data_IF_838784679058
#
_entry.id   IF_838784679058
#
_cell.length_a   1.000
_cell.length_b   1.000
_cell.length_c   1.000
_cell.angle_alpha   90.00
_cell.angle_beta   90.00
_cell.angle_gamma   90.00
#
_symmetry.space_group_name_H-M   'P 1'
#
loop_
_entity.id
_entity.type
_entity.pdbx_description
1 polymer ?
#
# COMPACT_ATOMS: atom_id res chain seq x y z
N UNK A 1 4.50 23.15 -24.70
CA UNK A 1 5.44 21.87 -24.06
C UNK A 1 6.03 20.91 -25.21
N UNK A 2 7.02 21.36 -25.00
CA UNK A 2 8.13 20.53 -26.08
C UNK A 2 7.68 19.05 -25.89
N UNK A 3 7.62 17.86 -26.88
CA UNK A 3 7.21 16.63 -26.71
C UNK A 3 8.42 15.73 -26.08
N UNK A 4 7.68 15.15 -24.73
CA UNK A 4 9.07 14.62 -24.16
C UNK A 4 9.90 13.74 -24.93
N UNK A 5 11.06 13.44 -24.60
CA UNK A 5 12.37 12.96 -25.37
C UNK A 5 11.70 11.17 -25.07
N UNK A 6 12.16 10.57 -25.99
CA UNK A 6 12.16 8.53 -25.16
C UNK A 6 12.61 8.26 -24.10
N UNK A 7 13.74 9.32 -23.94
CA UNK A 7 14.43 9.25 -22.62
C UNK A 7 13.42 10.00 -21.37
N UNK A 8 13.35 10.91 -21.68
CA UNK A 8 12.30 11.51 -20.58
C UNK A 8 11.34 10.84 -20.27
N UNK A 9 10.51 9.97 -21.24
CA UNK A 9 9.05 9.09 -21.05
C UNK A 9 9.72 7.72 -20.59
N UNK A 10 11.04 7.26 -20.64
CA UNK A 10 11.82 6.20 -20.85
C UNK A 10 12.10 6.28 -18.95
N UNK A 11 12.28 7.18 -18.27
CA UNK A 11 13.06 7.78 -16.91
C UNK A 11 11.31 8.42 -15.77
N UNK A 12 11.42 9.41 -16.70
CA UNK A 12 10.02 10.23 -16.07
C UNK A 12 8.66 10.14 -16.04
N UNK A 13 8.18 9.29 -16.98
CA UNK A 13 6.48 8.98 -17.79
C UNK A 13 6.18 7.96 -16.46
N UNK A 14 5.03 8.12 -15.86
CA UNK A 14 4.63 6.91 -14.32
C UNK A 14 3.78 5.64 -15.50
N UNK A 15 3.80 6.15 -16.54
CA UNK A 15 2.59 5.75 -17.57
C UNK A 15 2.79 4.94 -18.60
N UNK A 16 4.41 5.21 -18.78
CA UNK A 16 5.11 4.29 -19.72
C UNK A 16 5.75 3.45 -19.49
N UNK A 17 5.19 2.07 -20.73
CA UNK A 17 6.06 0.84 -20.47
C UNK A 17 7.32 0.76 -19.82
N UNK A 18 8.23 1.72 -20.96
CA UNK A 18 9.57 2.21 -21.00
C UNK A 18 9.97 2.43 -19.27
N UNK A 19 9.56 3.23 -18.58
CA UNK A 19 9.86 3.04 -17.24
C UNK A 19 9.64 2.07 -16.25
N UNK A 20 8.41 1.32 -16.56
CA UNK A 20 8.73 0.32 -16.20
C UNK A 20 9.23 -1.00 -16.09
N UNK A 21 9.82 -1.09 -17.26
CA UNK A 21 10.81 -2.13 -17.28
C UNK A 21 11.86 -1.61 -16.48
N UNK A 22 12.52 -0.18 -16.65
CA UNK A 22 13.60 0.24 -16.55
C UNK A 22 13.42 0.03 -14.45
N UNK A 23 12.33 0.46 -14.48
CA UNK A 23 11.74 0.03 -12.56
C UNK A 23 11.97 -1.19 -12.37
N UNK A 24 11.70 -2.06 -13.09
CA UNK A 24 11.68 -3.92 -12.62
C UNK A 24 12.83 -3.85 -12.54
N UNK A 25 14.08 -3.94 -13.46
CA UNK A 25 15.24 -4.04 -13.34
C UNK A 25 16.02 -3.69 -12.64
N UNK A 26 16.06 -2.17 -12.03
CA UNK A 26 16.84 -1.58 -10.94
C UNK A 26 16.31 -2.37 -9.44
N UNK A 27 14.94 -2.89 -9.08
CA UNK A 27 14.44 -3.38 -8.51
C UNK A 27 14.99 -4.79 -8.46
N UNK A 28 14.95 -5.56 -9.33
CA UNK A 28 15.35 -6.95 -9.40
C UNK A 28 17.46 -6.99 -8.87
N UNK A 29 18.23 -5.58 -9.44
CA UNK A 29 19.18 -5.76 -9.07
C UNK A 29 19.66 -5.17 -7.67
N UNK A 30 18.83 -4.63 -7.12
CA UNK A 30 18.85 -4.24 -5.67
C UNK A 30 18.75 -5.27 -4.75
N UNK A 31 17.34 -6.84 -4.92
CA UNK A 31 17.83 -7.49 -4.43
C UNK A 31 18.31 -8.58 -4.56
N UNK A 32 18.70 -8.72 -5.58
CA UNK A 32 20.60 -9.35 -6.02
C UNK A 32 21.62 -9.43 -5.22
N UNK A 33 21.94 -7.48 -5.12
CA UNK A 33 22.36 -6.91 -4.48
C UNK A 33 22.67 -7.29 -2.87
N UNK A 34 21.67 -7.41 -2.11
CA UNK A 34 21.24 -7.81 -1.40
C UNK A 34 21.52 -9.53 -0.99
N UNK A 35 20.75 -10.03 -1.72
CA UNK A 35 20.95 -11.61 -1.54
C UNK A 35 22.63 -11.50 -1.24
N UNK A 36 23.29 -11.24 -2.16
CA UNK A 36 25.04 -11.41 -2.62
C UNK A 36 25.59 -11.08 -1.10
N UNK A 37 25.18 -9.78 -0.52
CA UNK A 37 25.66 -9.12 0.64
C UNK A 37 25.40 -10.39 1.95
N UNK A 38 24.31 -11.08 1.82
CA UNK A 38 23.69 -11.96 2.60
C UNK A 38 24.13 -13.23 2.71
N UNK A 39 24.80 -13.81 1.08
CA UNK A 39 25.28 -15.00 1.36
C UNK A 39 26.89 -14.65 1.64
N UNK A 40 27.84 -13.62 1.14
CA UNK A 40 29.02 -13.41 1.66
C UNK A 40 28.99 -13.12 3.70
N UNK A 41 27.96 -12.63 4.02
CA UNK A 41 27.95 -13.14 5.30
C UNK A 41 27.79 -14.27 5.89
N UNK A 42 27.12 -15.23 5.43
CA UNK A 42 26.54 -16.44 6.01
C UNK A 42 27.74 -17.59 5.62
N UNK A 43 27.42 -17.48 4.18
CA UNK A 43 28.45 -18.46 3.18
C UNK A 43 29.61 -18.05 2.48
N UNK A 44 30.59 -17.98 3.85
CA UNK A 44 31.83 -17.03 3.54
C UNK A 44 32.95 -18.06 2.70
N UNK A 45 32.55 -19.79 2.84
CA UNK A 45 33.45 -20.85 2.09
C UNK A 45 33.01 -20.18 0.37
N UNK A 46 31.84 -20.80 -0.11
CA UNK A 46 31.12 -20.09 -1.29
C UNK A 46 31.21 -19.25 -1.82
N UNK A 47 31.48 -17.96 -1.24
CA UNK A 47 31.67 -16.80 -1.58
C UNK A 47 33.09 -16.72 -1.82
N UNK A 48 34.28 -17.11 -1.09
CA UNK A 48 35.52 -16.97 -1.42
C UNK A 48 35.78 -18.01 -2.38
N UNK A 49 35.33 -18.99 -2.78
CA UNK A 49 35.41 -19.56 -3.83
C UNK A 49 35.36 -19.54 -5.47
N UNK A 50 33.74 -17.83 -5.25
CA UNK A 50 33.16 -17.83 -6.40
C UNK A 50 33.36 -16.10 -6.36
N UNK A 51 34.45 -15.53 -5.94
CA UNK A 51 34.74 -14.53 -5.12
C UNK A 51 34.89 -13.75 -6.26
N UNK A 52 35.49 -13.57 -7.59
CA UNK A 52 35.56 -13.49 -8.87
C UNK A 52 34.05 -12.54 -9.36
N UNK A 53 33.40 -13.55 -9.16
CA UNK A 53 31.70 -13.36 -10.03
C UNK A 53 30.73 -12.56 -9.06
N UNK A 54 31.04 -13.04 -7.29
CA UNK A 54 30.49 -11.63 -6.85
C UNK A 54 30.86 -10.51 -7.02
N UNK A 55 32.06 -10.38 -7.26
CA UNK A 55 32.85 -8.96 -7.46
C UNK A 55 32.52 -8.65 -9.13
N UNK A 56 32.53 -8.95 -9.47
CA UNK A 56 32.01 -8.54 -11.39
C UNK A 56 30.61 -8.02 -11.45
N UNK A 57 29.68 -9.10 -10.46
CA UNK A 57 28.61 -8.64 -10.27
C UNK A 57 28.34 -7.35 -9.73
N UNK A 58 28.70 -7.43 -8.11
CA UNK A 58 28.97 -6.32 -7.69
C UNK A 58 28.83 -4.80 -8.67
N UNK A 59 30.03 -4.62 -9.43
CA UNK A 59 30.37 -3.69 -9.87
C UNK A 59 29.93 -4.02 -11.18
N UNK A 60 29.13 -4.67 -12.08
CA UNK A 60 28.12 -4.09 -12.75
C UNK A 60 26.94 -3.81 -12.28
N UNK A 61 26.30 -4.25 -10.77
CA UNK A 61 25.44 -3.66 -10.15
C UNK A 61 25.71 -1.95 -10.09
N UNK A 62 26.51 -1.82 -9.89
CA UNK A 62 27.14 -0.49 -9.20
C UNK A 62 27.67 1.06 -10.46
N UNK A 63 27.95 -0.06 -11.75
CA UNK A 63 27.94 0.94 -12.78
C UNK A 63 26.70 1.03 -13.71
N UNK A 64 25.41 -0.04 -13.20
CA UNK A 64 24.13 0.33 -13.64
C UNK A 64 23.50 1.44 -13.03
N UNK A 65 23.74 0.87 -11.63
CA UNK A 65 23.16 2.50 -10.91
C UNK A 65 23.74 4.10 -10.93
N UNK A 66 25.18 3.69 -11.07
CA UNK A 66 26.06 5.34 -11.57
C UNK A 66 25.24 5.65 -13.17
N UNK A 67 25.15 5.01 -14.27
CA UNK A 67 24.85 5.19 -15.29
C UNK A 67 22.89 5.54 -15.50
N UNK A 68 22.53 4.84 -14.38
CA UNK A 68 21.05 5.07 -14.22
C UNK A 68 20.49 6.89 -13.60
N UNK A 69 21.68 6.74 -12.46
CA UNK A 69 21.34 8.19 -11.36
C UNK A 69 22.15 9.04 -12.88
N UNK A 70 23.24 9.19 -13.54
CA UNK A 70 23.77 10.28 -14.27
C UNK A 70 22.25 10.63 -14.87
N UNK A 71 21.84 9.63 -15.95
CA UNK A 71 20.98 9.67 -16.81
C UNK A 71 19.37 10.15 -16.91
N UNK A 72 19.29 9.83 -15.41
CA UNK A 72 18.20 11.24 -14.31
C UNK A 72 18.73 12.40 -14.16
N UNK A 73 19.70 12.27 -13.78
CA UNK A 73 20.72 14.47 -13.79
C UNK A 73 20.55 14.91 -15.31
N UNK A 74 21.16 14.03 -16.59
CA UNK A 74 21.07 14.62 -17.38
C UNK A 74 19.64 15.03 -18.50
N UNK A 75 18.85 13.84 -17.91
CA UNK A 75 17.80 14.11 -18.47
C UNK A 75 16.31 15.18 -17.83
N UNK A 76 16.88 16.02 -16.53
CA UNK A 76 16.33 16.68 -16.27
C UNK A 76 16.51 18.11 -16.48
N UNK A 77 15.05 18.77 -17.07
CA UNK A 77 15.08 20.02 -17.48
C UNK A 77 15.90 21.36 -16.42
N UNK A 78 15.97 20.93 -15.08
CA UNK A 78 16.46 21.65 -14.21
C UNK A 78 17.39 21.16 -13.21
N UNK A 79 18.67 21.13 -13.32
CA UNK A 79 19.36 19.66 -13.00
C UNK A 79 19.91 20.61 -11.71
N UNK A 80 20.37 21.68 -11.49
CA UNK A 80 20.63 22.09 -9.94
C UNK A 80 19.36 22.15 -9.35
N UNK A 81 17.94 22.27 -9.36
CA UNK A 81 17.25 21.88 -8.35
C UNK A 81 16.85 20.50 -8.03
N UNK A 82 17.20 19.67 -8.69
CA UNK A 82 16.97 18.03 -8.27
C UNK A 82 18.44 18.23 -7.32
N UNK A 83 19.88 18.19 -7.44
CA UNK A 83 20.72 17.96 -6.49
C UNK A 83 20.09 18.52 -4.88
N UNK A 84 19.72 19.60 -4.47
CA UNK A 84 18.62 20.08 -3.72
C UNK A 84 17.53 18.79 -3.16
N UNK A 85 17.16 17.98 -3.74
CA UNK A 85 15.68 17.01 -3.59
C UNK A 85 16.00 15.52 -2.78
N UNK A 86 15.38 15.28 -1.69
CA UNK A 86 15.66 14.07 -1.38
C UNK A 86 16.06 12.88 -2.31
N UNK A 87 14.82 12.84 -3.20
CA UNK A 87 15.75 11.55 -4.01
C UNK A 87 16.63 11.56 -5.16
N UNK A 88 17.50 12.76 -4.72
CA UNK A 88 18.99 13.13 -5.38
C UNK A 88 19.99 12.15 -4.34
N UNK A 89 19.37 12.46 -3.03
CA UNK A 89 20.25 11.99 -2.31
C UNK A 89 20.17 10.68 -1.84
N UNK A 90 18.86 10.62 -2.17
CA UNK A 90 19.12 8.41 -1.95
C UNK A 90 19.89 7.93 -2.98
N UNK A 91 19.66 8.81 -4.27
CA UNK A 91 20.50 7.90 -5.05
C UNK A 91 22.33 7.84 -4.86
N UNK A 92 22.68 9.38 -4.59
CA UNK A 92 23.98 9.28 -4.13
C UNK A 92 24.28 8.23 -3.15
N UNK A 93 24.04 8.15 -1.86
CA UNK A 93 23.76 7.42 -0.73
C UNK A 93 23.84 6.01 -1.47
N UNK A 94 23.07 5.35 -2.46
CA UNK A 94 22.91 4.11 -3.53
C UNK A 94 24.23 3.75 -3.66
N UNK A 95 25.10 4.78 -4.43
CA UNK A 95 26.16 4.82 -4.97
C UNK A 95 27.79 4.75 -4.16
N UNK A 96 27.37 5.77 -4.04
CA UNK A 96 28.66 6.33 -3.04
C UNK A 96 29.48 5.09 -1.82
N UNK A 97 28.51 4.44 -2.23
CA UNK A 97 29.72 3.01 -0.74
C UNK A 97 30.51 2.56 -1.77
N UNK A 98 30.19 2.02 -2.82
CA UNK A 98 31.29 1.33 -3.88
C UNK A 98 32.70 2.49 -4.17
N UNK A 99 31.81 3.63 -4.45
CA UNK A 99 33.29 4.65 -5.10
C UNK A 99 34.20 5.08 -3.82
N UNK A 100 33.50 5.06 -2.80
CA UNK A 100 34.60 5.53 -1.41
C UNK A 100 35.07 3.88 -1.12
N UNK A 101 34.36 2.88 -1.16
CA UNK A 101 35.45 1.57 -1.18
C UNK A 101 36.75 1.70 -2.28
N UNK A 102 36.76 2.38 -3.48
CA UNK A 102 37.80 2.25 -4.38
C UNK A 102 38.40 3.41 -4.19
N UNK A 103 38.20 4.34 -3.88
CA UNK A 103 39.22 5.86 -3.67
C UNK A 103 40.42 5.20 -2.12
N UNK A 104 39.43 4.32 -1.34
CA UNK A 104 40.29 4.06 0.19
C UNK A 104 40.80 2.71 -0.18
N UNK A 105 40.26 2.00 -1.27
CA UNK A 105 41.45 0.71 -1.40
C UNK A 105 43.22 0.70 -1.92
N UNK A 106 42.81 1.58 -2.42
CA UNK A 106 44.30 2.39 -3.04
C UNK A 106 45.16 2.41 -2.47
N UNK A 107 45.40 2.74 -0.96
CA UNK A 107 46.65 3.01 -0.09
C UNK A 107 47.02 1.62 0.87
N UNK A 108 46.11 0.36 0.44
CA UNK A 108 46.61 -0.77 1.09
C UNK A 108 46.88 -1.12 2.11
N UNK A 109 46.46 -0.81 3.41
CA UNK A 109 46.79 -0.90 5.15
C UNK A 109 45.87 -0.75 5.88
N UNK A 110 44.43 -0.82 5.24
CA UNK A 110 43.32 -0.76 6.16
C UNK A 110 41.73 -1.59 5.77
N UNK A 111 42.32 -3.13 6.01
CA UNK A 111 40.92 -4.23 5.26
C UNK A 111 39.90 -3.79 6.35
N UNK A 112 40.12 -3.17 7.72
CA UNK A 112 38.85 -3.34 8.17
C UNK A 112 37.72 -2.39 7.99
N UNK A 113 38.20 -1.12 7.51
CA UNK A 113 36.91 0.20 7.25
C UNK A 113 36.44 -0.21 5.92
N UNK A 114 37.19 -1.54 4.94
CA UNK A 114 36.39 -1.45 3.83
C UNK A 114 35.53 -2.67 4.31
N UNK A 115 35.00 -3.48 4.94
CA UNK A 115 34.13 -4.44 5.73
C UNK A 115 32.82 -3.42 5.72
N UNK A 116 33.42 -2.07 6.76
CA UNK A 116 32.54 -1.22 7.04
C UNK A 116 31.52 -0.63 5.93
N UNK A 117 32.08 -0.09 4.90
CA UNK A 117 31.82 0.02 3.53
C UNK A 117 30.56 -0.65 2.96
N UNK A 118 31.17 -1.87 3.13
CA UNK A 118 30.24 -2.80 2.71
C UNK A 118 28.77 -2.76 3.06
N UNK A 119 28.73 -2.51 4.52
CA UNK A 119 27.40 -2.48 5.11
C UNK A 119 26.27 -1.35 4.56
N UNK A 120 27.34 0.40 4.35
CA UNK A 120 26.95 0.82 4.13
C UNK A 120 26.26 0.90 2.34
N UNK A 121 26.46 -0.23 1.56
CA UNK A 121 25.81 -0.77 0.57
C UNK A 121 24.34 -1.05 0.50
N UNK A 122 24.08 -1.32 2.10
CA UNK A 122 22.60 -1.78 2.71
C UNK A 122 21.42 -0.11 2.18
N UNK A 123 22.65 1.01 2.27
CA UNK A 123 21.81 2.27 1.63
C UNK A 123 21.15 2.07 0.24
N UNK A 124 21.63 1.09 -0.55
CA UNK A 124 20.47 0.80 -1.47
C UNK A 124 19.15 0.56 -1.97
N UNK A 125 19.15 0.00 -0.56
CA UNK A 125 17.53 -0.24 -0.25
C UNK A 125 16.83 1.24 -0.24
N UNK A 126 17.16 1.88 -0.06
CA UNK A 126 16.60 3.38 -0.07
C UNK A 126 16.06 3.73 -1.08
N UNK A 127 16.98 3.33 -2.42
CA UNK A 127 16.28 3.23 -3.61
C UNK A 127 14.90 2.34 -3.92
N UNK A 128 14.78 1.12 -3.04
CA UNK A 128 13.58 0.08 -3.40
C UNK A 128 12.40 0.92 -2.85
N UNK A 129 12.57 1.74 -1.44
CA UNK A 129 11.63 2.66 -1.16
C UNK A 129 11.11 3.85 -2.37
N UNK A 130 12.19 4.57 -2.81
CA UNK A 130 11.57 5.43 -3.64
C UNK A 130 11.10 4.92 -4.57
N UNK A 131 11.56 3.78 -5.92
CA UNK A 131 11.05 2.96 -6.41
C UNK A 131 9.62 2.63 -6.38
N UNK A 132 9.44 1.62 -5.28
CA UNK A 132 7.62 0.98 -4.77
C UNK A 132 7.08 1.99 -4.82
N UNK A 133 6.86 3.23 -4.51
CA UNK A 133 6.35 4.25 -4.42
C UNK A 133 5.39 4.66 -5.77
N UNK A 134 5.98 4.19 -7.21
CA UNK A 134 6.28 4.62 -8.07
C UNK A 134 4.67 3.34 -8.69
N UNK A 135 4.66 2.45 -8.15
CA UNK A 135 3.77 1.52 -8.29
C UNK A 135 2.27 1.66 -8.69
N UNK A 136 2.17 2.36 -7.81
CA UNK A 136 0.60 2.80 -7.86
C UNK A 136 -0.27 3.21 -9.00
N UNK A 137 0.69 3.71 -9.83
CA UNK A 137 -0.29 3.89 -11.34
C UNK A 137 -0.31 2.59 -12.33
N UNK A 138 0.17 1.51 -11.89
CA UNK A 138 0.73 0.09 -12.08
C UNK A 138 -0.61 -0.53 -11.72
N UNK A 139 -1.63 -0.52 -10.98
CA UNK A 139 -2.62 -1.27 -10.09
C UNK A 139 -1.73 -2.14 -9.25
N UNK A 140 -1.00 -1.69 -8.78
CA UNK A 140 0.00 -2.18 -7.53
C UNK A 140 -0.31 -1.43 -6.25
N UNK A 141 -1.47 -0.63 -6.51
CA UNK A 141 -1.64 0.35 -4.97
C UNK A 141 -1.48 0.04 -3.69
N UNK A 142 -2.16 -1.67 -3.61
CA UNK A 142 -1.11 -2.14 -2.67
C UNK A 142 0.16 -2.16 -1.89
N UNK A 143 1.07 -2.75 -3.21
CA UNK A 143 2.10 -3.12 -2.98
C UNK A 143 2.79 -1.58 -2.91
N UNK A 144 2.43 -0.92 -3.70
CA UNK A 144 2.86 1.07 -3.34
C UNK A 144 3.41 1.39 -1.74
N UNK A 145 1.60 0.85 -1.09
CA UNK A 145 1.20 1.03 0.31
C UNK A 145 2.40 0.20 1.33
N UNK A 146 2.53 -1.02 1.07
CA UNK A 146 3.28 -1.50 2.03
C UNK A 146 4.95 -1.92 1.48
N UNK A 147 5.29 -1.50 0.46
CA UNK A 147 6.70 -1.52 -0.18
C UNK A 147 7.50 -0.50 0.96
N UNK A 148 7.15 0.50 1.03
CA UNK A 148 8.21 1.08 2.07
C UNK A 148 8.66 0.24 3.31
N UNK A 149 7.92 -0.55 4.07
CA UNK A 149 7.86 -1.00 4.84
C UNK A 149 8.39 -2.19 4.86
N UNK A 150 8.43 -2.81 3.45
CA UNK A 150 9.32 -3.92 3.08
C UNK A 150 10.36 -3.76 3.13
N UNK A 151 10.85 -2.53 2.24
CA UNK A 151 12.02 -2.17 1.90
C UNK A 151 12.77 -2.23 3.59
N UNK A 152 12.04 -1.32 4.04
CA UNK A 152 12.74 -0.93 5.56
C UNK A 152 12.92 -2.18 6.33
N UNK A 153 12.06 -3.74 7.02
CA UNK A 153 12.30 -4.88 7.04
C UNK A 153 13.45 -5.49 6.47
N UNK A 154 13.40 -5.22 4.87
CA UNK A 154 14.52 -6.14 4.35
C UNK A 154 15.89 -5.64 4.61
N UNK A 155 15.75 -4.37 4.82
CA UNK A 155 17.26 -3.57 5.20
C UNK A 155 17.40 -3.82 6.58
N UNK A 156 16.72 -3.67 7.94
CA UNK A 156 16.64 -3.95 8.93
C UNK A 156 17.20 -5.39 8.93
N UNK A 157 16.37 -6.34 8.26
CA UNK A 157 16.93 -7.94 8.44
C UNK A 157 18.40 -7.79 7.52
N UNK A 158 18.72 -7.55 6.79
CA UNK A 158 20.23 -7.37 6.11
C UNK A 158 21.14 -7.19 6.93
N UNK A 159 20.91 -6.25 7.77
CA UNK A 159 22.05 -5.18 8.80
C UNK A 159 21.82 -6.79 9.53
N UNK A 160 20.61 -7.24 10.30
CA UNK A 160 21.32 -8.14 11.31
C UNK A 160 21.87 -9.26 10.59
N UNK A 161 21.44 -9.67 9.71
CA UNK A 161 22.34 -10.92 8.80
C UNK A 161 23.54 -10.96 9.01
N UNK A 162 24.00 -9.59 8.95
CA UNK A 162 25.75 -9.22 9.05
C UNK A 162 26.11 -9.61 10.18
N UNK A 163 25.17 -9.25 11.56
CA UNK A 163 25.71 -9.33 12.80
C UNK A 163 25.52 -10.46 13.15
N UNK A 164 24.33 -11.14 12.94
CA UNK A 164 24.64 -12.77 13.38
C UNK A 164 25.82 -13.48 12.30
N UNK A 165 26.00 -12.74 11.28
CA UNK A 165 27.52 -13.42 10.74
C UNK A 165 28.89 -13.39 11.07
N UNK A 166 29.10 -12.15 11.97
CA UNK A 166 30.17 -11.96 13.13
C UNK A 166 29.90 -12.75 14.42
N UNK A 167 29.07 -13.17 14.90
CA UNK A 167 28.17 -13.76 16.02
C UNK A 167 28.27 -12.98 17.29
N UNK A 168 27.85 -11.84 16.76
CA UNK A 168 26.99 -10.69 18.05
C UNK A 168 25.37 -11.09 18.15
N UNK A 169 24.80 -11.75 17.48
CA UNK A 169 23.37 -11.74 17.70
C UNK A 169 23.24 -13.10 17.51
N UNK A 170 22.20 -13.32 19.47
CA UNK A 170 22.24 -14.79 19.63
C UNK A 170 20.92 -15.22 19.07
N UNK A 171 21.26 -17.03 18.79
CA UNK A 171 20.33 -17.07 18.44
C UNK A 171 19.30 -18.31 19.74
N UNK A 172 18.37 -18.27 19.70
CA UNK A 172 17.23 -18.72 21.12
C UNK A 172 16.66 -19.20 20.57
N UNK A 173 16.97 -20.83 20.85
CA UNK A 173 16.24 -21.92 20.88
C UNK A 173 14.92 -22.05 20.98
N UNK A 174 14.11 -22.84 20.15
CA UNK A 174 12.49 -22.70 20.04
C UNK A 174 11.50 -21.71 20.02
N UNK A 175 12.60 -20.25 19.52
CA UNK A 175 11.68 -19.33 19.25
C UNK A 175 10.53 -19.24 18.19
N UNK A 176 11.60 -19.79 17.02
CA UNK A 176 10.49 -20.41 15.77
C UNK A 176 9.17 -21.07 16.17
N UNK A 177 8.94 -21.85 17.11
CA UNK A 177 7.88 -22.38 17.45
C UNK A 177 6.92 -21.19 18.11
N UNK A 178 7.29 -20.30 18.68
CA UNK A 178 6.70 -19.41 19.67
C UNK A 178 6.11 -18.18 18.07
N UNK A 179 7.02 -18.02 17.56
CA UNK A 179 6.77 -16.80 15.85
C UNK A 179 5.70 -17.82 15.79
N UNK A 180 5.61 -19.05 15.32
CA UNK A 180 4.56 -19.50 14.35
C UNK A 180 3.31 -19.91 15.05
N UNK A 181 3.23 -20.01 16.38
CA UNK A 181 1.95 -20.54 16.89
C UNK A 181 1.27 -18.95 17.24
N UNK A 182 2.28 -17.89 17.25
CA UNK A 182 1.74 -16.14 17.26
C UNK A 182 1.24 -15.54 16.30
N UNK A 183 1.99 -16.25 15.09
CA UNK A 183 1.54 -15.83 13.78
C UNK A 183 0.29 -16.39 13.43
N UNK A 184 0.19 -17.82 13.79
CA UNK A 184 -1.07 -18.28 13.39
C UNK A 184 -1.92 -17.53 13.78
N UNK A 185 -2.08 -17.20 15.54
CA UNK A 185 -3.15 -16.19 16.37
C UNK A 185 -3.55 -14.99 15.80
N UNK A 186 -2.57 -14.19 15.24
CA UNK A 186 -2.99 -13.40 14.43
C UNK A 186 -3.77 -13.32 13.23
N UNK A 187 -2.94 -14.33 12.21
CA UNK A 187 -4.01 -15.03 11.29
C UNK A 187 -4.99 -15.20 11.17
N UNK A 188 -5.41 -15.23 12.24
CA UNK A 188 -7.14 -16.10 13.03
C UNK A 188 -7.54 -15.08 13.36
N UNK A 189 -6.69 -13.66 14.07
CA UNK A 189 -7.45 -12.04 14.45
C UNK A 189 -7.72 -11.78 13.21
N UNK A 190 -7.08 -11.47 12.14
CA UNK A 190 -7.15 -10.78 10.93
C UNK A 190 -8.48 -11.36 10.19
N UNK A 191 -8.30 -12.88 9.94
CA UNK A 191 -9.21 -13.07 9.15
C UNK A 191 -10.54 -13.45 9.76
N UNK A 192 -11.09 -12.76 11.14
CA UNK A 192 -11.93 -12.32 11.65
C UNK A 192 -12.41 -11.17 11.57
N UNK A 193 -11.37 -10.24 11.61
CA UNK A 193 -12.26 -8.82 11.04
C UNK A 193 -12.33 -8.88 9.61
N UNK A 194 -11.54 -9.66 8.78
CA UNK A 194 -11.87 -8.90 7.20
C UNK A 194 -13.59 -9.62 7.22
N UNK A 195 -14.14 -10.78 7.56
CA UNK A 195 -15.28 -11.22 7.74
C UNK A 195 -16.36 -10.14 8.48
N UNK A 196 -15.57 -9.74 9.38
CA UNK A 196 -16.85 -8.38 9.83
C UNK A 196 -16.97 -7.98 9.16
N UNK A 197 -15.92 -7.30 8.26
CA UNK A 197 -15.63 -6.18 7.55
C UNK A 197 -16.25 -6.69 6.16
N UNK A 198 -16.02 -7.81 5.72
CA UNK A 198 -16.70 -7.85 4.85
C UNK A 198 -18.37 -8.17 4.78
N UNK A 199 -19.06 -8.73 5.54
CA UNK A 199 -20.38 -8.46 6.24
C UNK A 199 -20.89 -6.77 6.11
N UNK A 200 -20.05 -6.29 6.59
CA UNK A 200 -20.69 -4.60 6.59
C UNK A 200 -20.31 -4.17 5.36
N UNK A 201 -19.66 -4.28 4.88
CA UNK A 201 -19.78 -4.04 2.88
C UNK A 201 -21.56 -4.74 2.64
N UNK A 202 -20.99 -6.39 2.14
CA UNK A 202 -22.27 -6.64 1.83
C UNK A 202 -23.90 -6.29 2.33
N UNK A 203 -23.78 -5.98 3.47
CA UNK A 203 -25.31 -5.45 4.55
C UNK A 203 -25.32 -4.10 3.98
N UNK A 204 -24.19 -3.27 3.12
CA UNK A 204 -24.38 -2.15 2.61
C UNK A 204 -24.84 -1.76 1.60
N UNK A 205 -24.08 -2.79 0.36
CA UNK A 205 -24.95 -2.98 -0.83
C UNK A 205 -26.29 -3.53 -0.39
N UNK A 206 -26.64 -4.55 0.27
CA UNK A 206 -28.00 -4.99 0.47
C UNK A 206 -28.98 -3.78 0.37
N UNK A 207 -28.52 -2.71 1.73
CA UNK A 207 -29.41 -1.61 2.15
C UNK A 207 -29.47 -0.80 0.63
N UNK A 208 -28.69 -0.55 -0.31
CA UNK A 208 -28.60 -0.15 -1.58
C UNK A 208 -29.70 -0.71 -2.59
N UNK A 209 -30.01 -1.90 -2.51
CA UNK A 209 -30.69 -2.83 -3.50
C UNK A 209 -32.28 -2.74 -3.02
N UNK A 210 -32.36 -2.69 -1.67
CA UNK A 210 -33.62 -2.34 -0.79
C UNK A 210 -33.84 -1.09 -1.21
N UNK A 211 -33.44 -0.23 -1.05
CA UNK A 211 -33.77 1.28 -0.64
C UNK A 211 -34.21 1.56 -2.25
N UNK A 212 -33.51 0.94 -3.65
CA UNK A 212 -34.18 1.47 -4.90
C UNK A 212 -35.41 0.46 -5.42
N UNK A 213 -35.68 -1.18 -4.55
CA UNK A 213 -37.02 -2.32 -4.64
C UNK A 213 -37.78 -0.73 -4.08
N UNK A 214 -38.31 -0.72 -2.71
CA UNK A 214 -38.66 0.14 -1.99
C UNK A 214 -39.26 1.47 -2.46
N UNK A 215 -38.19 1.97 -3.31
CA UNK A 215 -38.50 3.35 -4.03
C UNK A 215 -39.47 3.00 -5.61
N UNK A 216 -38.85 2.48 -6.00
CA UNK A 216 -39.76 1.62 -7.27
C UNK A 216 -41.13 1.45 -6.77
N UNK A 217 -41.31 0.02 -6.06
CA UNK A 217 -42.55 0.30 -5.44
C UNK A 217 -43.13 1.08 -5.11
N UNK A 218 -42.49 2.79 -4.39
CA UNK A 218 -43.47 3.77 -4.00
C UNK A 218 -43.53 4.64 -4.99
N UNK A 219 -43.13 4.58 -6.40
CA UNK A 219 -43.76 5.60 -7.64
C UNK A 219 -44.62 4.81 -7.97
N UNK A 220 -45.29 3.65 -7.89
CA UNK A 220 -46.51 3.31 -8.19
C UNK A 220 -47.52 3.82 -7.88
N UNK A 221 -47.58 4.53 -6.37
CA UNK A 221 -48.34 5.00 -5.29
C UNK A 221 -48.47 6.79 -6.09
N UNK A 222 -47.08 7.15 -6.09
CA UNK A 222 -47.18 8.86 -6.39
C UNK A 222 -47.73 9.50 -7.19
N UNK A 223 -48.41 10.40 -7.69
CA UNK A 223 -48.74 11.06 -9.25
C UNK A 223 -47.38 11.84 -9.74
N UNK A 224 -46.33 12.19 -9.07
CA UNK A 224 -44.86 13.02 -9.50
C UNK A 224 -43.51 12.54 -8.30
N UNK A 225 -43.16 11.63 -9.36
CA UNK A 225 -42.03 11.07 -8.56
C UNK A 225 -40.63 11.50 -8.72
N UNK A 226 -40.64 13.23 -8.76
CA UNK A 226 -39.79 13.70 -8.78
C UNK A 226 -39.12 14.43 -7.73
N UNK A 227 -39.86 14.84 -6.66
CA UNK A 227 -38.96 14.41 -5.27
C UNK A 227 -38.93 13.68 -4.45
N UNK A 228 -39.46 12.02 -4.66
CA UNK A 228 -39.25 10.55 -4.53
C UNK A 228 -37.62 10.66 -5.14
N UNK A 229 -37.39 10.80 -6.21
CA UNK A 229 -36.22 10.87 -7.25
C UNK A 229 -35.10 12.03 -6.40
N UNK A 230 -35.38 12.93 -6.11
CA UNK A 230 -34.63 13.92 -5.82
C UNK A 230 -34.04 13.38 -3.88
N UNK A 231 -34.90 13.00 -3.49
CA UNK A 231 -34.31 12.35 -2.34
C UNK A 231 -33.58 11.38 -2.08
N UNK A 232 -33.78 10.02 -3.33
CA UNK A 232 -32.51 9.61 -3.24
C UNK A 232 -31.52 10.25 -3.77
N UNK A 233 -31.27 10.60 -4.78
CA UNK A 233 -29.77 11.90 -5.12
C UNK A 233 -29.24 12.71 -4.08
N UNK A 234 -30.23 13.04 -3.02
CA UNK A 234 -29.52 13.78 -2.00
C UNK A 234 -28.96 12.63 -0.94
N UNK A 235 -29.68 11.34 -0.96
CA UNK A 235 -29.34 9.87 -0.13
C UNK A 235 -27.55 9.62 -1.20
N UNK A 236 -27.67 9.70 -2.21
CA UNK A 236 -26.08 9.11 -2.67
C UNK A 236 -25.01 10.35 -2.30
N UNK A 237 -25.60 11.56 -2.93
CA UNK A 237 -24.49 12.49 -2.36
C UNK A 237 -24.51 12.61 -0.79
N UNK A 238 -24.50 12.26 -0.20
CA UNK A 238 -24.52 12.08 0.98
C UNK A 238 -23.21 11.33 1.36
N UNK A 239 -23.84 9.92 0.71
CA UNK A 239 -22.73 8.97 0.96
C UNK A 239 -21.31 9.77 0.37
N UNK A 240 -21.30 10.21 -0.82
CA UNK A 240 -20.57 10.51 -1.82
C UNK A 240 -19.78 11.66 -1.30
N UNK A 241 -20.12 12.23 -0.66
CA UNK A 241 -19.74 13.46 -0.12
C UNK A 241 -19.22 13.39 1.39
N UNK A 242 -19.90 12.35 2.06
CA UNK A 242 -19.72 12.22 3.54
C UNK A 242 -20.15 13.17 4.38
N UNK A 243 -21.80 13.89 3.70
CA UNK A 243 -22.10 14.86 4.93
C UNK A 243 -23.09 14.23 6.15
N UNK A 244 -22.53 15.54 7.11
CA UNK A 244 -23.38 14.45 8.32
C UNK A 244 -24.49 14.69 8.13
N UNK A 245 -24.88 13.11 9.20
CA UNK A 245 -26.68 12.38 8.76
C UNK A 245 -27.94 13.75 9.24
N UNK A 246 -27.46 14.42 10.06
CA UNK A 246 -28.18 15.56 10.74
C UNK A 246 -28.81 16.75 9.92
N UNK A 247 -28.01 16.77 8.30
CA UNK A 247 -27.70 18.03 7.67
C UNK A 247 -28.84 17.40 6.83
N UNK A 248 -28.59 15.83 6.44
CA UNK A 248 -29.49 15.12 5.46
C UNK A 248 -31.20 15.19 5.89
N UNK A 249 -30.84 14.80 7.15
CA UNK A 249 -32.59 15.14 7.76
C UNK A 249 -33.07 16.17 7.58
N UNK A 250 -32.40 17.61 8.12
CA UNK A 250 -32.77 18.90 8.19
C UNK A 250 -33.54 19.43 7.03
N UNK A 251 -32.35 18.94 5.75
CA UNK A 251 -32.32 19.83 4.74
C UNK A 251 -33.51 18.77 3.69
N UNK A 252 -33.98 17.65 4.04
CA UNK A 252 -34.49 17.28 2.77
C UNK A 252 -36.43 16.74 3.58
N UNK A 253 -36.45 17.62 5.14
CA UNK A 253 -37.72 17.03 5.74
C UNK A 253 -38.88 17.80 4.74
N UNK A 254 -38.85 18.88 3.88
CA UNK A 254 -40.03 19.33 3.19
C UNK A 254 -40.22 18.62 1.89
N UNK A 255 -38.78 17.91 1.43
CA UNK A 255 -39.16 17.07 0.30
C UNK A 255 -39.93 15.95 0.40
N UNK A 256 -39.26 15.25 1.91
CA UNK A 256 -39.78 14.20 2.38
C UNK A 256 -41.57 14.49 2.72
N UNK A 257 -42.21 15.59 3.05
CA UNK A 257 -43.54 15.54 3.21
C UNK A 257 -44.33 15.71 2.06
N UNK A 258 -43.59 16.10 1.05
CA UNK A 258 -44.29 16.21 -0.25
C UNK A 258 -45.19 14.37 -0.82
N UNK A 259 -44.10 13.69 -0.72
CA UNK A 259 -44.49 12.06 -0.94
C UNK A 259 -44.85 11.47 -0.09
N UNK A 260 -44.49 11.35 1.03
CA UNK A 260 -44.72 10.45 2.24
C UNK A 260 -46.58 10.06 2.34
N UNK A 261 -47.46 11.10 2.16
CA UNK A 261 -48.66 11.28 2.52
C UNK A 261 -49.61 9.64 1.33
N UNK A 262 -48.14 10.46 0.20
CA UNK A 262 -48.81 8.90 -0.86
C UNK A 262 -48.33 7.78 -1.25
N UNK A 263 -47.77 7.46 -0.34
CA UNK A 263 -47.19 5.83 -0.19
C UNK A 263 -47.95 5.24 1.51
N UNK A 264 -48.49 3.89 0.75
CA UNK A 264 -48.47 3.01 1.71
C UNK A 264 -47.46 2.65 3.00
N UNK A 265 -47.91 2.86 4.18
CA UNK A 265 -47.36 2.70 5.41
C UNK A 265 -46.30 1.85 5.55
N UNK A 266 -46.43 0.35 4.82
CA UNK A 266 -45.03 -0.43 4.65
C UNK A 266 -44.18 -0.19 4.00
N UNK A 267 -44.83 0.17 2.94
CA UNK A 267 -44.14 0.30 1.63
C UNK A 267 -42.44 1.99 2.01
N UNK A 268 -43.70 2.87 2.72
CA UNK A 268 -42.98 4.08 3.58
C UNK A 268 -41.50 3.55 4.26
N UNK A 269 -42.29 2.35 5.25
CA UNK A 269 -41.67 2.21 6.35
C UNK A 269 -39.85 1.46 5.60
N UNK A 270 -40.26 0.58 4.22
CA UNK A 270 -39.23 -0.56 4.00
C UNK A 270 -38.06 0.69 3.48
N UNK A 271 -38.39 1.97 2.39
CA UNK A 271 -37.63 2.51 1.74
C UNK A 271 -37.00 3.78 2.97
N UNK A 272 -37.85 3.98 4.09
CA UNK A 272 -37.61 4.98 5.28
C UNK A 272 -36.24 4.02 5.91
N UNK A 273 -36.11 2.79 6.85
CA UNK A 273 -35.36 2.04 7.33
C UNK A 273 -34.47 1.78 6.83
N UNK A 274 -34.60 1.47 4.85
CA UNK A 274 -33.19 1.45 3.81
C UNK A 274 -32.60 2.62 3.88
N UNK A 275 -33.02 3.71 3.67
CA UNK A 275 -31.93 4.94 3.60
C UNK A 275 -31.60 5.06 5.23
N UNK A 276 -32.08 5.23 6.20
CA UNK A 276 -31.50 5.86 7.43
C UNK A 276 -30.34 4.17 8.07
N UNK A 277 -30.53 3.15 7.65
CA UNK A 277 -29.50 2.16 7.91
C UNK A 277 -28.46 2.21 6.97
N UNK A 278 -28.73 2.62 5.82
CA UNK A 278 -27.43 2.67 4.67
C UNK A 278 -26.95 4.38 5.68
N UNK A 279 -27.36 5.19 5.23
CA UNK A 279 -27.02 6.59 5.82
C UNK A 279 -26.05 6.15 7.16
N UNK A 280 -26.63 5.72 8.10
CA UNK A 280 -26.21 5.36 9.85
C UNK A 280 -24.48 4.41 9.34
N UNK A 281 -24.49 3.32 8.72
CA UNK A 281 -23.52 2.31 8.08
C UNK A 281 -22.36 2.93 7.28
N UNK A 282 -22.42 4.16 7.01
CA UNK A 282 -21.70 4.55 6.36
C UNK A 282 -20.87 5.63 7.36
N UNK A 283 -21.00 5.64 8.85
CA UNK A 283 -19.91 5.97 9.50
C UNK A 283 -19.48 4.83 10.58
N UNK A 284 -20.39 3.78 10.72
CA UNK A 284 -19.64 2.64 11.53
C UNK A 284 -18.64 1.83 11.16
N UNK A 285 -17.80 2.27 11.91
CA UNK A 285 -16.28 1.38 11.80
C UNK A 285 -15.87 0.47 13.14
N UNK A 286 -14.78 -0.14 12.79
CA UNK A 286 -14.21 -0.80 14.02
C UNK A 286 -13.98 0.05 15.19
N UNK A 287 -14.14 -0.56 16.67
CA UNK A 287 -13.52 0.09 17.85
C UNK A 287 -11.97 0.35 17.31
N UNK A 288 -11.45 1.82 17.84
CA UNK A 288 -10.40 2.48 17.24
C UNK A 288 -9.61 1.66 18.47
N UNK A 289 -9.98 1.07 19.62
CA UNK A 289 -9.22 0.58 20.41
C UNK A 289 -8.70 -1.16 20.17
N UNK A 290 -9.63 -1.81 19.53
CA UNK A 290 -9.54 -3.16 18.66
C UNK A 290 -8.68 -2.79 17.48
N UNK A 291 -8.18 -1.75 16.72
CA UNK A 291 -7.63 -2.01 15.26
C UNK A 291 -6.58 -0.98 15.72
N UNK A 292 -6.32 -0.50 16.80
CA UNK A 292 -4.96 -0.11 17.55
C UNK A 292 -4.25 -1.00 18.24
N UNK A 293 -4.95 -1.88 18.76
CA UNK A 293 -4.14 -3.05 19.41
C UNK A 293 -3.91 -4.23 18.27
N UNK A 294 -4.67 -4.34 17.39
CA UNK A 294 -4.20 -5.15 16.26
C UNK A 294 -3.32 -5.33 15.45
N UNK A 295 -2.88 -3.58 15.21
CA UNK A 295 -2.24 -2.80 14.54
C UNK A 295 -0.43 -3.09 15.34
N UNK A 296 -0.48 -2.88 16.68
CA UNK A 296 0.31 -2.97 17.73
C UNK A 296 0.48 -4.15 17.50
N UNK A 297 -0.22 -4.98 17.60
CA UNK A 297 0.46 -6.45 18.01
C UNK A 297 1.11 -7.05 16.73
N UNK A 298 0.61 -6.59 15.31
CA UNK A 298 0.96 -7.19 13.96
C UNK A 298 2.81 -6.46 13.84
N UNK A 299 2.75 -5.16 14.57
CA UNK A 299 4.14 -4.36 13.90
C UNK A 299 4.94 -5.42 15.34
N UNK A 300 4.45 -5.83 16.29
CA UNK A 300 5.53 -6.52 17.59
C UNK A 300 5.91 -7.65 16.84
N UNK A 301 4.78 -8.34 16.26
CA UNK A 301 4.98 -9.01 15.25
C UNK A 301 5.85 -9.43 14.11
N UNK A 302 5.80 -9.18 13.45
CA UNK A 302 7.26 -8.05 12.14
C UNK A 302 8.07 -8.09 12.70
N UNK A 303 8.12 -7.12 13.84
CA UNK A 303 9.79 -6.75 14.11
C UNK A 303 10.29 -8.15 15.34
N UNK A 304 9.14 -8.50 16.11
CA UNK A 304 10.09 -10.09 16.28
C UNK A 304 10.54 -11.28 15.05
N UNK A 305 9.62 -11.14 14.18
CA UNK A 305 10.27 -12.13 12.99
C UNK A 305 11.49 -11.48 12.67
N UNK A 306 11.60 -10.16 12.10
CA UNK A 306 13.30 -9.79 11.87
C UNK A 306 14.36 -10.10 12.60
N UNK A 307 13.89 -10.15 14.07
CA UNK A 307 14.64 -9.88 14.94
C UNK A 307 15.29 -11.60 15.28
N UNK A 308 14.41 -12.50 15.08
CA UNK A 308 14.29 -13.45 15.87
C UNK A 308 14.99 -14.86 14.62
N UNK A 309 14.29 -14.75 13.55
CA UNK A 309 14.89 -15.86 12.77
C UNK A 309 15.80 -15.60 11.56
N UNK A 310 17.26 -16.10 11.87
CA UNK A 310 18.88 -16.19 11.84
C UNK A 310 18.75 -16.41 9.85
N UNK A 311 19.34 -15.85 9.19
CA UNK A 311 20.04 -16.05 8.16
C UNK A 311 19.21 -15.79 7.14
N UNK A 312 19.65 -16.34 5.88
CA UNK A 312 18.89 -15.86 4.71
C UNK A 312 17.14 -15.91 4.28
N UNK A 313 17.07 -17.45 5.33
CA UNK A 313 15.20 -17.92 5.74
C UNK A 313 14.92 -16.42 6.62
N UNK A 314 15.03 -15.72 7.75
CA UNK A 314 14.89 -14.52 8.10
C UNK A 314 14.71 -13.36 7.23
N UNK A 315 15.53 -13.43 6.05
CA UNK A 315 15.75 -12.27 5.10
C UNK A 315 14.13 -12.63 4.39
N UNK A 316 13.78 -13.56 4.06
CA UNK A 316 12.69 -13.73 2.91
C UNK A 316 11.26 -14.39 3.80
N UNK A 317 11.47 -14.58 5.28
CA UNK A 317 10.26 -14.60 6.18
C UNK A 317 9.70 -12.94 6.24
N UNK A 318 11.22 -12.13 6.89
CA UNK A 318 10.83 -10.86 6.93
C UNK A 318 10.07 -10.27 5.62
N UNK A 319 10.64 -10.38 4.52
CA UNK A 319 9.61 -9.72 3.43
C UNK A 319 8.02 -10.55 3.43
N UNK A 320 7.80 -11.75 3.57
CA UNK A 320 7.03 -12.62 3.56
C UNK A 320 5.77 -12.04 4.32
N UNK A 321 6.37 -11.93 5.69
CA UNK A 321 4.99 -11.43 6.77
C UNK A 321 4.82 -10.04 6.85
N UNK A 322 5.82 -8.73 6.07
CA UNK A 322 5.42 -7.87 5.97
C UNK A 322 4.14 -7.80 4.93
N UNK A 323 4.45 -8.33 3.69
CA UNK A 323 3.51 -8.08 3.19
C UNK A 323 2.22 -9.55 2.70
N UNK A 324 2.27 -10.17 3.40
CA UNK A 324 0.94 -11.13 3.65
C UNK A 324 0.05 -9.81 5.10
N UNK A 325 0.85 -10.13 6.01
CA UNK A 325 -0.06 -9.70 7.21
C UNK A 325 -0.03 -8.14 7.47
N UNK A 326 0.97 -7.60 7.09
CA UNK A 326 1.14 -5.92 6.86
C UNK A 326 0.24 -5.60 5.29
N UNK A 327 0.05 -6.22 4.58
CA UNK A 327 -0.81 -6.27 3.23
C UNK A 327 -2.24 -6.62 3.77
N UNK A 328 -2.45 -7.50 4.08
CA UNK A 328 -4.25 -8.13 4.64
C UNK A 328 -4.29 -6.98 5.68
N UNK A 329 -3.66 -6.51 6.65
CA UNK A 329 -3.59 -5.43 7.75
C UNK A 329 -4.58 -4.12 6.48
N UNK A 330 -3.58 -3.94 5.45
CA UNK A 330 -3.44 -2.17 4.40
C UNK A 330 -5.25 -2.46 3.97
N UNK A 331 -4.96 -4.26 3.74
CA UNK A 331 -6.61 -4.38 2.88
C UNK A 331 -7.45 -4.16 3.76
N UNK A 332 -7.72 -4.76 4.70
CA UNK A 332 -8.81 -4.60 5.55
C UNK A 332 -9.25 -3.27 6.47
N UNK A 333 -7.97 -2.64 6.32
CA UNK A 333 -8.62 -1.38 6.94
C UNK A 333 -9.18 -0.41 6.08
N UNK A 334 -8.53 -0.88 4.85
CA UNK A 334 -9.35 0.19 3.68
C UNK A 334 -10.61 -0.54 3.27
N UNK A 335 -11.56 -2.34 3.93
CA UNK A 335 -12.96 -1.74 3.84
C UNK A 335 -13.52 -1.22 4.94
N UNK A 336 -12.35 -1.26 5.96
CA UNK A 336 -13.80 -1.07 7.21
C UNK A 336 -14.62 0.36 7.10
N UNK A 337 -14.33 1.16 6.13
CA UNK A 337 -15.34 2.30 5.61
C UNK A 337 -15.77 1.47 4.48
N UNK A 338 -17.09 1.52 4.34
CA UNK A 338 -18.06 0.45 3.36
C UNK A 338 -17.57 1.96 1.99
N UNK A 339 -17.34 2.81 1.93
CA UNK A 339 -17.65 3.87 0.94
C UNK A 339 -16.68 4.97 1.32
N UNK A 340 -15.27 4.86 0.75
CA UNK A 340 -14.36 6.40 0.66
C UNK A 340 -14.60 6.71 -0.14
N UNK A 341 -14.50 7.94 -0.25
CA UNK A 341 -14.35 8.88 -1.53
C UNK A 341 -13.22 9.64 -2.28
N UNK A 342 -12.00 9.54 -1.59
CA UNK A 342 -10.77 9.35 -1.61
C UNK A 342 -10.15 8.38 -3.16
N UNK A 343 -9.29 9.46 -3.72
CA UNK A 343 -8.78 8.54 -4.92
C UNK A 343 -7.62 7.27 -4.44
N UNK A 344 -7.84 7.44 -2.85
CA UNK A 344 -6.92 6.05 -2.06
C UNK A 344 -7.37 5.27 -1.19
N UNK A 345 -8.66 5.14 -2.31
CA UNK A 345 -9.43 3.77 -1.54
C UNK A 345 -9.04 2.68 -2.22
N UNK A 346 -8.92 1.26 -1.36
CA UNK A 346 -8.23 -0.05 -2.21
C UNK A 346 -9.74 -0.51 -2.81
N UNK A 347 -10.52 -0.18 -2.05
CA UNK A 347 -12.01 -1.45 -1.76
C UNK A 347 -13.19 -0.68 -1.64
N UNK A 348 -13.97 -0.23 -2.32
CA UNK A 348 -15.28 0.16 -2.15
C UNK A 348 -16.46 -0.48 -2.08
N UNK A 349 -17.33 -0.08 -2.07
CA UNK A 349 -18.72 -1.07 -2.01
C UNK A 349 -19.12 -0.31 -3.51
N UNK A 350 -19.75 -1.64 -3.99
CA UNK A 350 -21.10 -1.15 -5.23
C UNK A 350 -21.98 -0.16 -4.76
N UNK A 351 -21.37 0.98 -6.00
CA UNK A 351 -22.64 2.25 -5.84
C UNK A 351 -23.16 1.91 -7.13
N UNK A 352 -22.88 0.78 -8.30
CA UNK A 352 -23.12 1.18 -9.53
C UNK A 352 -25.21 1.19 -9.91
N UNK A 353 -25.44 0.20 -9.06
CA UNK A 353 -27.03 -0.40 -8.84
C UNK A 353 -27.89 1.34 -8.28
N UNK A 354 -27.31 1.82 -7.81
CA UNK A 354 -27.79 2.99 -7.50
C UNK A 354 -27.54 4.69 -8.48
N UNK A 355 -26.53 4.05 -8.69
CA UNK A 355 -25.84 5.16 -10.45
C UNK A 355 -26.89 4.90 -11.08
N UNK A 356 -27.08 3.60 -11.48
CA UNK A 356 -27.96 3.15 -12.92
C UNK A 356 -29.47 3.88 -12.70
N UNK A 357 -29.77 3.69 -11.20
CA UNK A 357 -31.47 4.49 -10.82
C UNK A 357 -31.15 5.33 -11.14
N UNK A 358 -30.58 6.34 -11.09
CA UNK A 358 -30.19 7.88 -10.86
C UNK A 358 -30.23 8.44 -12.46
N UNK A 359 -29.66 7.73 -13.48
CA UNK A 359 -29.67 8.03 -14.49
C UNK A 359 -30.70 7.45 -15.10
N UNK A 360 -31.59 6.49 -15.01
CA UNK A 360 -32.28 5.90 -15.70
C UNK A 360 -33.36 6.93 -15.50
N UNK A 361 -33.56 7.87 -14.26
CA UNK A 361 -34.26 9.04 -13.93
C UNK A 361 -34.05 10.39 -14.96
N UNK A 362 -33.58 10.32 -15.44
CA UNK A 362 -33.07 11.58 -17.11
C UNK A 362 -32.22 12.33 -15.50
N UNK A 363 -31.45 11.99 -14.62
CA UNK A 363 -31.03 12.97 -13.74
C UNK A 363 -29.68 12.50 -13.46
N UNK A 364 -28.42 13.88 -13.56
CA UNK A 364 -27.25 13.77 -13.30
C UNK A 364 -26.76 13.49 -12.13
N UNK A 365 -25.94 12.04 -12.13
CA UNK A 365 -25.09 12.33 -10.69
C UNK A 365 -24.63 13.67 -9.82
N UNK A 366 -24.10 14.26 -11.02
CA UNK A 366 -23.06 15.42 -10.71
C UNK A 366 -23.97 16.58 -10.89
N UNK A 367 -25.52 16.69 -10.65
CA UNK A 367 -25.83 17.87 -10.70
C UNK A 367 -26.72 18.06 -9.47
#
# INVERSE_FOLDING_TARGET
MTPLTWTEKALFDPESRGQASVFLFILILIVISIVQLSISAQYTEFYNENKAVFLYTEWAITLIFTAETIARIITRPRPKDYLLTPSFLIDILAILPTWLGLFISVDGKTLAWLRGFRMIRLLRTLKFVKHIEKLDHWGLSLISRIGPYMALAFSIKALLIYSEGIGYWPSIPGLGTVVSVVGFAIGVLLSTKLATVQNRMYNFEEQITNLIGSAEAAKAHIKDATPLNKWIIEIHQTITKQKPITDFENENQSMKESFVNQIPGPIWLGLHQSARLLLHKTKTKTPEVYDSALKNITIIYISTVILTIPGLTGLLASFLVVYVLGGLFIVIDSMDLPYDPSENALINSDLSTLEEYIERQGLSPNH
#
